data_IF_903426568281
#
_entry.id   IF_903426568281
#
_cell.length_a   1.000
_cell.length_b   1.000
_cell.length_c   1.000
_cell.angle_alpha   90.00
_cell.angle_beta   90.00
_cell.angle_gamma   90.00
#
_symmetry.space_group_name_H-M   'P 1'
#
loop_
_entity.id
_entity.type
_entity.pdbx_description
1 polymer ?
#
# COMPACT_ATOMS: atom_id res chain seq x y z
N UNK A 1 -1.27 24.28 21.62
CA UNK A 1 -1.78 23.64 20.58
C UNK A 1 -1.67 21.98 20.57
N UNK A 2 -2.74 21.60 20.75
CA UNK A 2 -2.27 20.21 20.94
C UNK A 2 -2.75 18.85 19.54
N UNK A 3 -1.59 18.70 19.41
CA UNK A 3 -1.95 17.75 18.20
C UNK A 3 -2.74 16.52 18.19
N UNK A 4 -3.47 16.58 16.79
CA UNK A 4 -4.65 15.30 17.19
C UNK A 4 -3.52 14.03 18.11
N UNK A 5 -4.51 13.06 18.64
CA UNK A 5 -4.03 11.67 18.47
C UNK A 5 -3.82 11.04 17.17
N UNK A 6 -2.74 11.04 16.51
CA UNK A 6 -2.51 9.53 16.01
C UNK A 6 -2.32 8.74 16.40
N UNK A 7 -3.48 7.68 16.25
CA UNK A 7 -3.35 6.08 16.65
C UNK A 7 -2.74 5.33 15.52
N UNK A 8 -1.26 6.18 15.34
CA UNK A 8 -0.72 5.09 14.78
C UNK A 8 -0.93 3.62 15.06
N UNK A 9 -0.48 2.58 14.43
CA UNK A 9 -0.10 1.30 14.99
C UNK A 9 0.34 1.21 16.34
N UNK A 10 -0.45 0.96 17.25
CA UNK A 10 0.39 1.04 18.82
C UNK A 10 1.39 0.15 18.48
N UNK A 11 2.46 0.30 18.52
CA UNK A 11 3.87 -0.42 18.83
C UNK A 11 4.02 -0.85 20.34
N UNK A 12 3.39 -1.40 20.88
CA UNK A 12 2.62 -1.80 22.22
C UNK A 12 2.76 -3.53 21.76
N UNK A 13 3.71 -3.98 21.84
CA UNK A 13 3.74 -5.60 21.37
C UNK A 13 5.08 -6.48 20.83
N UNK A 14 5.46 -7.26 21.68
CA UNK A 14 6.39 -8.54 20.91
C UNK A 14 6.87 -8.70 19.50
N UNK A 15 7.51 -8.36 18.42
CA UNK A 15 7.30 -8.86 16.97
C UNK A 15 5.95 -10.02 16.74
N UNK A 16 5.01 -9.45 16.13
CA UNK A 16 4.10 -10.67 16.07
C UNK A 16 4.96 -11.27 14.70
N UNK A 17 4.55 -12.39 14.90
CA UNK A 17 4.89 -13.65 13.15
C UNK A 17 4.63 -13.40 12.29
N UNK A 18 3.47 -12.42 12.43
CA UNK A 18 2.64 -11.97 11.11
C UNK A 18 1.87 -10.71 10.79
N UNK A 19 2.39 -9.94 9.84
CA UNK A 19 2.41 -8.78 9.65
C UNK A 19 0.25 -8.04 9.64
N UNK A 20 0.32 -7.01 10.00
CA UNK A 20 -1.03 -6.36 9.94
C UNK A 20 -1.65 -6.60 8.53
N UNK A 21 -2.58 -7.29 8.12
CA UNK A 21 -3.07 -7.62 7.25
C UNK A 21 -4.47 -6.20 6.88
N UNK A 22 -4.08 -5.60 5.57
CA UNK A 22 -4.81 -4.55 5.26
C UNK A 22 -5.81 -5.09 3.88
N UNK A 23 -7.13 -5.02 4.27
CA UNK A 23 -7.91 -5.51 3.30
C UNK A 23 -8.45 -4.53 2.04
N UNK A 24 -7.93 -4.88 0.83
CA UNK A 24 -8.02 -3.74 -0.01
C UNK A 24 -9.58 -4.09 -0.40
N UNK A 25 -10.58 -3.15 -0.43
CA UNK A 25 -11.81 -2.84 -0.65
C UNK A 25 -11.86 -1.67 -2.02
N UNK A 26 -12.53 -2.30 -3.09
CA UNK A 26 -13.52 -1.71 -4.02
C UNK A 26 -14.28 -0.48 -3.74
N UNK A 27 -15.06 -0.80 -2.62
CA UNK A 27 -16.85 0.37 -2.41
C UNK A 27 -16.35 0.77 -0.76
N UNK A 28 -16.32 2.10 -1.42
CA UNK A 28 -16.25 3.20 -0.03
C UNK A 28 -17.59 2.93 1.20
N UNK A 29 -18.63 2.26 0.47
CA UNK A 29 -19.74 2.10 1.51
C UNK A 29 -19.28 0.94 2.58
N UNK A 30 -18.50 0.34 2.17
CA UNK A 30 -17.97 -1.10 3.37
C UNK A 30 -17.22 -0.39 4.21
N UNK A 31 -17.35 0.73 3.87
CA UNK A 31 -15.88 1.50 5.46
C UNK A 31 -16.72 1.22 6.21
N UNK A 32 -18.52 1.77 6.04
CA UNK A 32 -19.14 1.76 7.70
C UNK A 32 -19.89 0.28 7.75
N UNK A 33 -19.43 -0.97 6.90
CA UNK A 33 -20.01 -2.09 7.59
C UNK A 33 -18.87 -2.84 8.08
N UNK A 34 -17.68 -2.95 7.95
CA UNK A 34 -16.12 -3.49 8.16
C UNK A 34 -16.14 -3.14 9.49
N UNK A 35 -15.23 -3.86 10.55
CA UNK A 35 -14.07 -3.15 11.79
C UNK A 35 -13.11 -3.84 11.41
N UNK A 36 -12.29 -4.24 10.30
CA UNK A 36 -10.93 -4.75 10.27
C UNK A 36 -10.23 -3.60 8.90
N UNK A 37 -8.84 -3.09 9.57
CA UNK A 37 -8.19 -2.74 8.31
C UNK A 37 -8.71 -2.83 7.19
N UNK A 38 -8.85 -1.67 6.21
CA UNK A 38 -8.98 -1.71 4.77
C UNK A 38 -8.59 -0.52 4.17
N UNK A 39 -8.18 -0.91 2.80
CA UNK A 39 -7.39 -0.25 2.33
C UNK A 39 -8.46 0.30 0.82
N UNK A 40 -8.39 2.12 0.85
CA UNK A 40 -8.74 2.27 -0.43
C UNK A 40 -8.53 3.20 -1.18
N UNK A 41 -8.16 2.62 -2.81
CA UNK A 41 -7.79 3.51 -3.27
C UNK A 41 -8.45 4.94 -4.05
N UNK A 42 -7.68 6.48 -3.53
CA UNK A 42 -8.60 7.92 -3.50
C UNK A 42 -9.61 7.77 -4.92
N UNK A 43 -9.06 7.49 -5.41
CA UNK A 43 -9.97 7.27 -7.02
C UNK A 43 -11.55 7.03 -6.53
N UNK A 44 -11.44 5.87 -5.94
CA UNK A 44 -12.82 5.27 -5.22
C UNK A 44 -13.54 6.42 -4.45
N UNK A 45 -12.75 7.07 -3.48
CA UNK A 45 -12.97 8.04 -2.47
C UNK A 45 -13.74 8.95 -3.17
N UNK A 46 -13.07 9.69 -4.68
CA UNK A 46 -13.00 10.71 -4.83
C UNK A 46 -14.00 10.70 -6.23
N UNK A 47 -14.03 9.92 -6.60
CA UNK A 47 -15.41 9.68 -7.66
C UNK A 47 -16.65 10.32 -7.34
N UNK A 48 -16.77 10.02 -6.43
CA UNK A 48 -18.63 10.53 -5.98
C UNK A 48 -18.69 11.26 -4.40
N UNK A 49 -19.42 11.99 -4.07
CA UNK A 49 -19.62 12.41 -2.65
C UNK A 49 -19.30 11.11 -1.87
N UNK A 50 -18.68 11.03 -1.05
CA UNK A 50 -18.96 10.02 -0.01
C UNK A 50 -20.17 10.50 0.25
N UNK A 51 -21.16 8.81 1.10
CA UNK A 51 -22.22 8.98 1.19
C UNK A 51 -22.56 9.72 2.53
N UNK A 52 -23.43 10.68 2.53
CA UNK A 52 -23.77 11.65 3.81
C UNK A 52 -23.72 10.76 5.59
N UNK A 53 -24.87 9.92 5.12
CA UNK A 53 -24.23 8.59 6.51
C UNK A 53 -22.73 7.93 6.65
N UNK A 54 -22.16 8.05 5.91
CA UNK A 54 -20.73 6.97 5.61
C UNK A 54 -20.04 7.86 7.20
N UNK A 55 -19.75 6.95 8.11
CA UNK A 55 -18.92 7.23 8.92
C UNK A 55 -17.97 5.82 8.84
N UNK A 56 -16.90 5.88 8.98
CA UNK A 56 -16.63 4.23 8.43
C UNK A 56 -15.89 3.96 10.53
N UNK A 57 -16.65 2.02 10.10
CA UNK A 57 -15.97 1.49 11.34
C UNK A 57 -14.50 1.13 11.74
N UNK A 58 -13.97 1.26 10.60
CA UNK A 58 -12.57 0.43 10.60
C UNK A 58 -11.16 1.54 10.71
N UNK A 59 -10.32 0.88 10.76
CA UNK A 59 -8.92 1.26 10.70
C UNK A 59 -8.97 1.94 8.62
N UNK A 60 -8.54 2.71 8.55
CA UNK A 60 -8.89 2.93 6.50
C UNK A 60 -7.53 3.56 6.27
N UNK A 61 -7.27 3.51 5.20
CA UNK A 61 -5.57 3.82 4.61
C UNK A 61 -6.24 4.07 3.29
N UNK A 62 -5.44 5.01 2.52
CA UNK A 62 -5.87 5.52 1.45
C UNK A 62 -4.36 5.28 0.28
N UNK A 63 -4.73 4.42 -0.87
CA UNK A 63 -3.83 4.21 -2.09
C UNK A 63 -3.69 5.90 -2.98
N UNK A 64 -2.84 6.15 -3.11
CA UNK A 64 -2.86 7.37 -3.81
C UNK A 64 -3.03 7.15 -5.03
N UNK A 65 -3.30 5.88 -5.77
CA UNK A 65 -3.75 5.70 -7.41
C UNK A 65 -2.83 5.39 -8.22
N UNK A 66 -1.60 5.67 -7.81
CA UNK A 66 -0.01 6.00 -8.98
C UNK A 66 -0.18 5.05 -9.72
N UNK A 67 -0.69 4.12 -9.66
CA UNK A 67 -0.13 2.86 -10.56
C UNK A 67 -1.28 2.73 -11.79
N UNK A 68 -2.30 3.10 -11.07
CA UNK A 68 -3.45 3.68 -12.06
C UNK A 68 -2.95 5.31 -13.30
N UNK A 69 -2.88 6.55 -12.89
CA UNK A 69 -2.51 7.45 -12.83
C UNK A 69 -1.08 7.38 -14.06
N UNK A 70 -0.60 6.50 -13.61
CA UNK A 70 1.22 6.46 -14.41
C UNK A 70 0.65 5.40 -15.90
N UNK A 71 0.15 3.94 -15.26
CA UNK A 71 -0.18 3.51 -16.16
C UNK A 71 -1.33 3.93 -17.13
N UNK A 72 -2.01 5.00 -17.36
CA UNK A 72 -3.65 5.62 -18.32
C UNK A 72 -2.93 6.75 -18.85
N UNK A 73 -2.06 7.59 -18.46
CA UNK A 73 -1.85 9.03 -18.75
C UNK A 73 -0.54 9.31 -18.68
N UNK A 74 0.54 8.11 -18.08
CA UNK A 74 2.11 8.76 -17.90
C UNK A 74 2.46 9.81 -16.85
N UNK A 75 1.52 10.19 -16.65
CA UNK A 75 1.75 11.07 -15.41
C UNK A 75 0.97 11.39 -13.96
N UNK A 76 0.82 12.12 -13.03
CA UNK A 76 -0.19 12.39 -12.24
C UNK A 76 -1.07 13.54 -13.07
N UNK A 77 -2.18 13.16 -12.98
CA UNK A 77 -3.31 14.12 -13.11
C UNK A 77 -3.92 14.76 -11.96
N UNK A 78 -3.95 14.43 -10.88
CA UNK A 78 -4.02 15.23 -9.47
C UNK A 78 -2.98 15.59 -8.95
N UNK A 79 -3.06 16.95 -8.52
CA UNK A 79 -1.66 17.60 -8.03
C UNK A 79 -1.76 17.43 -6.32
N UNK A 80 -0.67 17.41 -6.07
CA UNK A 80 -0.66 16.87 -5.16
C UNK A 80 -1.45 18.36 -3.71
N UNK A 81 -2.09 19.24 -4.23
CA UNK A 81 -2.79 20.10 -3.61
C UNK A 81 -4.22 19.80 -3.13
N UNK A 82 -5.14 19.14 -4.22
CA UNK A 82 -5.90 18.51 -4.90
C UNK A 82 -5.91 17.17 -3.44
N UNK A 83 -5.02 16.75 -3.72
CA UNK A 83 -4.62 15.35 -2.78
C UNK A 83 -5.19 15.55 -1.67
N UNK A 84 -4.32 16.39 -0.72
CA UNK A 84 -3.68 17.08 0.38
C UNK A 84 -5.04 17.78 0.89
N UNK A 85 -5.82 18.51 0.25
CA UNK A 85 -7.54 19.03 0.29
C UNK A 85 -8.32 17.80 0.49
N UNK A 86 -8.45 17.08 -0.22
CA UNK A 86 -9.18 16.00 -0.32
C UNK A 86 -8.61 14.96 0.79
N UNK A 87 -7.68 15.03 1.36
CA UNK A 87 -7.17 13.97 2.77
C UNK A 87 -8.13 14.50 3.86
N UNK A 88 -7.50 16.15 4.24
CA UNK A 88 -7.73 17.02 4.98
C UNK A 88 -9.59 16.67 5.32
N UNK A 89 -10.35 17.34 4.16
CA UNK A 89 -11.58 17.26 4.37
C UNK A 89 -12.28 15.94 4.43
N UNK A 90 -11.61 14.60 4.57
CA UNK A 90 -12.44 13.43 4.13
C UNK A 90 -11.73 12.66 5.63
N UNK A 91 -10.15 12.77 6.18
CA UNK A 91 -9.57 11.95 7.02
C UNK A 91 -10.62 11.71 8.22
N UNK A 92 -11.02 12.57 8.66
CA UNK A 92 -12.22 11.62 10.23
C UNK A 92 -12.76 11.06 9.80
N UNK A 93 -13.98 11.74 8.27
CA UNK A 93 -15.03 10.76 7.54
C UNK A 93 -15.02 9.25 7.76
N UNK A 94 -13.43 9.08 7.13
CA UNK A 94 -12.74 7.95 6.70
C UNK A 94 -12.30 6.93 8.04
N UNK A 95 -11.58 7.49 8.59
CA UNK A 95 -11.01 7.14 10.12
C UNK A 95 -9.27 6.76 9.66
N UNK A 96 -9.00 7.69 8.96
CA UNK A 96 -7.87 7.70 8.22
C UNK A 96 -6.63 7.56 9.06
N UNK A 97 -5.59 6.28 9.13
CA UNK A 97 -4.65 5.91 9.55
C UNK A 97 -3.45 6.45 8.83
N UNK A 98 -3.60 6.03 7.76
CA UNK A 98 -2.43 6.66 6.23
C UNK A 98 -2.55 6.90 5.44
N UNK A 99 -2.03 7.33 4.52
CA UNK A 99 -2.63 7.83 3.05
C UNK A 99 -1.27 7.62 2.51
N UNK A 100 -1.09 6.55 0.85
CA UNK A 100 0.20 6.66 0.15
C UNK A 100 0.74 8.01 -0.38
N UNK A 101 1.99 8.28 -0.31
CA UNK A 101 2.28 9.65 -1.51
C UNK A 101 2.22 9.08 -2.94
N UNK A 102 2.13 10.34 -3.37
CA UNK A 102 1.64 10.18 -5.32
C UNK A 102 3.43 9.99 -5.47
N UNK A 103 3.55 8.45 -5.60
CA UNK A 103 4.91 7.89 -5.72
C UNK A 103 4.81 7.45 -7.37
N UNK A 104 6.30 6.88 -7.30
CA UNK A 104 6.41 6.98 -9.29
C UNK A 104 6.95 5.31 -9.28
N UNK A 105 6.16 4.24 -9.59
CA UNK A 105 6.55 2.94 -10.15
C UNK A 105 7.47 2.92 -11.11
N UNK A 106 8.17 2.16 -10.69
CA UNK A 106 9.76 1.48 -11.75
C UNK A 106 8.85 0.36 -12.59
N UNK A 107 8.25 0.06 -12.76
CA UNK A 107 7.76 -1.09 -13.60
C UNK A 107 7.89 -1.10 -15.06
N UNK A 108 8.76 -1.67 -15.66
CA UNK A 108 8.92 -1.76 -17.35
C UNK A 108 8.07 -1.39 -17.89
N UNK A 109 6.44 -2.02 -17.73
CA UNK A 109 5.60 -1.60 -18.35
C UNK A 109 4.86 0.03 -17.78
N UNK A 110 5.14 0.20 -16.74
CA UNK A 110 4.82 2.27 -16.47
C UNK A 110 6.23 2.88 -17.01
N UNK A 111 7.09 2.39 -17.09
CA UNK A 111 8.48 2.89 -17.75
C UNK A 111 8.25 3.50 -19.09
N UNK A 112 8.37 2.34 -19.96
CA UNK A 112 8.28 2.20 -21.26
C UNK A 112 7.02 1.96 -22.37
N UNK A 113 5.90 1.73 -21.34
CA UNK A 113 4.25 1.93 -22.05
C UNK A 113 4.51 0.95 -23.31
N UNK A 114 3.09 0.82 -23.80
CA UNK A 114 2.75 0.21 -24.67
C UNK A 114 2.28 -1.63 -24.18
N UNK A 115 2.14 -2.68 -25.06
CA UNK A 115 1.06 -3.57 -24.65
C UNK A 115 1.71 -4.23 -24.01
N UNK A 116 1.39 -4.72 -22.42
CA UNK A 116 2.16 -5.75 -22.27
C UNK A 116 0.64 -6.92 -21.62
N UNK A 117 0.68 -8.25 -22.26
CA UNK A 117 -0.34 -8.81 -21.91
C UNK A 117 -1.66 -8.24 -22.62
N UNK A 118 -2.79 -8.34 -22.31
CA UNK A 118 -4.05 -7.32 -22.39
C UNK A 118 -4.17 -5.83 -22.09
N UNK A 119 -3.07 -5.67 -20.90
CA UNK A 119 -3.10 -4.23 -21.11
C UNK A 119 -2.30 -3.51 -21.52
N UNK A 120 -2.85 -2.09 -21.81
CA UNK A 120 -1.73 -0.62 -22.68
C UNK A 120 -1.80 0.25 -21.50
N UNK A 121 -0.79 0.37 -21.88
CA UNK A 121 0.34 1.39 -20.97
C UNK A 121 0.68 2.70 -21.65
N UNK A 122 0.32 3.80 -20.82
CA UNK A 122 0.86 5.25 -21.76
C UNK A 122 2.44 5.00 -21.81
N UNK A 123 3.08 4.81 -20.96
CA UNK A 123 4.39 5.16 -20.78
C UNK A 123 4.90 6.27 -20.11
N UNK A 124 5.33 6.62 -19.12
CA UNK A 124 6.18 7.85 -18.79
C UNK A 124 7.18 8.19 -19.36
N UNK A 125 7.83 7.12 -19.93
CA UNK A 125 9.23 7.43 -20.97
C UNK A 125 10.59 7.96 -20.07
N UNK A 126 10.30 7.47 -18.44
CA UNK A 126 11.40 8.17 -18.21
C UNK A 126 12.18 7.03 -17.50
N UNK A 127 13.27 7.40 -17.08
CA UNK A 127 14.24 6.71 -16.57
C UNK A 127 13.58 6.41 -14.74
N UNK A 128 14.52 5.07 -14.38
CA UNK A 128 14.31 4.65 -12.65
C UNK A 128 14.68 5.42 -11.76
N UNK A 129 15.91 6.43 -12.46
CA UNK A 129 16.42 7.19 -11.35
C UNK A 129 15.61 8.52 -11.50
N UNK A 130 14.85 8.89 -12.37
CA UNK A 130 13.79 10.25 -12.81
C UNK A 130 12.48 9.84 -11.78
N UNK A 131 12.01 8.10 -11.26
CA UNK A 131 10.94 7.72 -10.89
C UNK A 131 11.84 7.77 -9.48
N UNK A 132 12.53 7.46 -9.29
CA UNK A 132 13.43 7.74 -8.02
C UNK A 132 12.74 9.42 -7.24
N UNK A 133 13.61 10.35 -8.41
CA UNK A 133 14.11 11.44 -7.01
C UNK A 133 12.31 12.40 -7.45
N UNK A 134 11.13 12.00 -8.33
CA UNK A 134 10.16 12.38 -8.64
C UNK A 134 8.97 11.59 -6.88
N UNK A 135 9.81 10.59 -6.93
CA UNK A 135 8.65 9.88 -5.46
C UNK A 135 9.36 10.75 -4.07
N UNK A 136 10.46 11.02 -4.20
CA UNK A 136 10.97 11.82 -2.93
C UNK A 136 11.22 13.45 -2.95
N UNK A 137 10.73 13.68 -3.95
CA UNK A 137 10.28 14.97 -4.21
C UNK A 137 8.88 15.16 -3.90
N UNK A 138 7.75 13.96 -4.31
CA UNK A 138 6.52 14.21 -4.21
C UNK A 138 6.24 14.23 -2.65
N UNK A 139 7.13 13.14 -1.82
CA UNK A 139 7.00 12.78 -0.57
C UNK A 139 7.25 14.17 0.61
N UNK A 140 8.25 15.22 -0.18
CA UNK A 140 9.02 16.04 0.66
C UNK A 140 7.56 16.99 0.00
N UNK A 141 7.36 17.51 -0.87
CA UNK A 141 5.92 18.63 -0.73
C UNK A 141 4.86 18.23 -0.10
N UNK A 142 4.52 17.00 -0.02
CA UNK A 142 3.19 16.61 0.75
C UNK A 142 3.33 16.92 1.86
N UNK A 143 4.44 16.50 2.72
CA UNK A 143 4.91 16.94 3.79
C UNK A 143 5.73 18.15 4.09
N UNK A 144 5.41 19.18 3.01
CA UNK A 144 5.41 20.52 3.27
C UNK A 144 3.62 20.97 3.14
N UNK A 145 2.98 20.95 2.21
CA UNK A 145 1.83 21.01 2.08
C UNK A 145 0.96 20.75 3.01
N UNK A 146 1.02 19.65 3.84
CA UNK A 146 0.25 19.10 4.94
C UNK A 146 0.98 17.93 5.89
N UNK A 147 1.67 18.73 7.02
CA UNK A 147 2.83 18.54 7.92
C UNK A 147 1.77 17.36 9.05
N UNK A 148 0.55 17.66 9.42
CA UNK A 148 -0.17 17.26 9.84
C UNK A 148 -0.96 15.93 10.00
N UNK A 149 -0.59 15.54 8.31
CA UNK A 149 -1.91 14.65 8.00
C UNK A 149 -0.81 13.41 7.71
N UNK A 150 -1.15 12.31 7.91
CA UNK A 150 -0.34 10.71 7.56
C UNK A 150 -0.16 10.40 6.22
N UNK A 151 0.65 11.05 5.66
CA UNK A 151 1.30 10.59 4.54
C UNK A 151 2.89 9.58 5.21
N UNK A 152 2.88 8.80 4.44
CA UNK A 152 4.04 8.06 4.74
C UNK A 152 4.74 8.07 3.23
N UNK A 153 6.44 7.44 3.56
CA UNK A 153 7.16 8.03 2.25
C UNK A 153 6.98 6.58 1.97
N UNK A 154 7.37 6.13 0.75
CA UNK A 154 7.25 4.60 -0.56
C UNK A 154 8.64 4.64 -0.45
N UNK A 155 9.26 4.33 -0.73
CA UNK A 155 10.99 3.53 -1.20
C UNK A 155 10.57 2.80 -2.48
N UNK A 156 10.98 3.51 -3.70
CA UNK A 156 10.69 2.84 -4.97
C UNK A 156 11.93 2.23 -6.02
N UNK A 157 11.71 1.51 -7.05
CA UNK A 157 13.10 0.66 -7.26
C UNK A 157 12.63 -0.14 -8.01
N UNK A 158 13.35 -0.93 -9.02
CA UNK A 158 13.14 -2.05 -9.69
C UNK A 158 13.97 -2.71 -9.35
N UNK A 159 15.66 -2.56 -9.40
CA UNK A 159 16.73 -3.82 -8.60
C UNK A 159 16.85 -3.13 -7.25
N UNK A 160 17.73 -4.29 -6.79
CA UNK A 160 17.86 -3.85 -4.96
C UNK A 160 18.44 -2.43 -5.17
N UNK A 161 19.93 -2.46 -5.64
CA UNK A 161 20.47 -0.99 -6.00
C UNK A 161 19.86 0.16 -6.18
N UNK A 162 18.53 0.05 -7.01
CA UNK A 162 17.30 1.19 -7.02
C UNK A 162 16.79 1.32 -5.94
N UNK A 163 16.48 0.90 -5.05
CA UNK A 163 16.01 1.21 -3.71
C UNK A 163 16.71 1.52 -2.75
N UNK A 164 18.06 0.78 -2.67
CA UNK A 164 19.16 1.92 -2.16
C UNK A 164 19.49 2.67 -2.59
N UNK A 165 19.20 3.44 -3.47
CA UNK A 165 19.38 4.40 -4.17
C UNK A 165 18.50 5.08 -3.65
N UNK A 166 17.48 4.97 -3.82
CA UNK A 166 16.20 5.53 -2.89
C UNK A 166 16.17 5.85 -1.49
N UNK A 167 16.64 4.99 -0.61
CA UNK A 167 16.68 5.48 0.98
C UNK A 167 18.04 6.29 0.91
N UNK A 168 19.03 6.32 0.03
CA UNK A 168 19.92 7.46 -0.11
C UNK A 168 19.37 8.64 -0.71
N UNK A 169 18.37 8.71 -1.29
CA UNK A 169 18.15 10.35 -1.40
C UNK A 169 17.19 10.45 -1.03
N UNK A 170 16.01 9.72 0.36
CA UNK A 170 15.58 10.41 1.72
C UNK A 170 16.23 10.62 2.14
N UNK A 171 17.58 10.73 2.68
CA UNK A 171 18.61 10.64 3.73
C UNK A 171 19.51 11.97 3.50
N UNK A 172 19.56 12.21 2.18
CA UNK A 172 20.29 13.17 1.64
C UNK A 172 19.28 13.93 1.62
N UNK A 173 17.62 14.42 1.16
CA UNK A 173 16.41 15.04 1.47
C UNK A 173 16.53 15.39 2.86
N UNK A 174 17.39 15.06 3.73
CA UNK A 174 16.56 14.96 5.79
C UNK A 174 15.91 14.02 5.84
N UNK A 175 15.29 13.75 5.42
CA UNK A 175 14.48 12.03 5.86
C UNK A 175 14.95 10.69 6.37
N UNK A 176 15.41 10.71 7.92
CA UNK A 176 15.73 9.65 8.61
C UNK A 176 14.72 8.26 8.59
N UNK A 177 14.40 7.46 7.46
CA UNK A 177 13.26 6.36 7.11
C UNK A 177 13.08 5.64 8.67
N UNK A 178 14.00 5.09 8.67
CA UNK A 178 14.12 4.29 9.93
C UNK A 178 13.45 5.02 11.30
N UNK A 179 13.68 6.03 11.69
CA UNK A 179 13.15 6.80 12.66
C UNK A 179 11.13 7.01 12.04
N UNK A 180 11.03 6.84 11.27
CA UNK A 180 9.62 6.55 10.43
C UNK A 180 8.76 5.43 10.70
N UNK A 181 7.30 5.27 11.35
CA UNK A 181 6.47 4.78 11.66
C UNK A 181 6.28 3.82 10.47
N UNK A 182 6.16 3.94 9.65
CA UNK A 182 6.07 3.02 8.42
C UNK A 182 7.10 3.54 6.75
N UNK A 183 7.09 2.58 6.31
CA UNK A 183 7.77 3.08 4.76
C UNK A 183 7.49 2.41 4.09
N UNK A 184 6.32 2.71 2.98
CA UNK A 184 5.99 1.84 1.38
C UNK A 184 7.22 1.35 1.14
N UNK A 185 6.99 -0.02 0.23
CA UNK A 185 7.64 -0.66 -0.76
C UNK A 185 6.76 -0.41 -2.10
N UNK A 186 7.19 0.37 -3.33
CA UNK A 186 6.74 0.17 -4.52
C UNK A 186 7.18 -0.63 -5.27
N UNK A 187 6.47 -0.97 -6.42
CA UNK A 187 6.85 -1.65 -7.77
C UNK A 187 7.03 -3.17 -7.41
N UNK A 188 6.77 -3.79 -6.17
CA UNK A 188 6.35 -5.31 -5.79
C UNK A 188 5.41 -5.62 -6.06
N UNK A 189 4.18 -5.08 -6.54
CA UNK A 189 3.01 -5.32 -6.73
C UNK A 189 3.25 -6.87 -8.05
N UNK A 190 3.72 -6.78 -8.78
CA UNK A 190 3.81 -7.60 -9.98
C UNK A 190 4.81 -8.71 -10.00
N UNK A 191 5.77 -8.90 -9.27
CA UNK A 191 7.04 -9.46 -8.47
C UNK A 191 6.91 -10.87 -7.28
N UNK A 192 5.73 -10.23 -6.61
CA UNK A 192 5.59 -10.86 -5.02
C UNK A 192 5.72 -12.11 -4.72
N UNK A 193 6.34 -12.96 -5.94
CA UNK A 193 6.63 -14.63 -5.16
C UNK A 193 7.84 -14.55 -6.26
N UNK A 194 8.62 -14.05 -6.47
CA UNK A 194 10.24 -14.35 -6.69
C UNK A 194 11.40 -14.30 -5.38
N UNK A 195 12.38 -14.88 -5.46
CA UNK A 195 13.44 -14.82 -4.72
C UNK A 195 14.12 -13.21 -4.69
N UNK A 196 13.93 -12.79 -5.49
CA UNK A 196 14.42 -11.29 -5.69
C UNK A 196 13.51 -9.98 -4.90
N UNK A 197 12.25 -10.04 -4.93
CA UNK A 197 11.69 -9.38 -3.79
C UNK A 197 11.73 -9.80 -2.91
N UNK A 198 11.77 -11.16 -1.88
CA UNK A 198 12.33 -11.59 -0.91
C UNK A 198 13.34 -11.09 -0.64
N UNK A 199 14.93 -10.95 -0.99
CA UNK A 199 15.63 -10.19 -0.49
C UNK A 199 15.70 -8.76 -0.87
N UNK A 200 14.64 -7.96 -1.34
CA UNK A 200 14.47 -6.94 -1.07
C UNK A 200 13.93 -6.38 0.03
N UNK A 201 12.71 -6.85 0.24
CA UNK A 201 12.31 -6.64 1.36
C UNK A 201 13.23 -7.15 2.63
N UNK A 202 13.87 -7.70 2.97
CA UNK A 202 14.69 -8.32 3.99
C UNK A 202 16.13 -7.68 4.02
N UNK A 203 16.44 -6.96 2.71
CA UNK A 203 17.34 -5.96 3.11
C UNK A 203 16.62 -4.89 3.94
N UNK A 204 15.88 -4.17 3.22
CA UNK A 204 15.18 -2.91 3.45
C UNK A 204 14.64 -2.91 5.29
N UNK A 205 14.21 -4.28 5.46
CA UNK A 205 14.48 -4.44 6.99
C UNK A 205 15.00 -4.16 8.04
N UNK A 206 16.62 -4.85 7.11
CA UNK A 206 17.64 -4.89 7.75
C UNK A 206 18.37 -3.35 7.94
N UNK A 207 17.83 -2.06 7.28
CA UNK A 207 18.00 -0.75 7.36
C UNK A 207 17.52 -0.42 8.41
N UNK A 208 16.27 -0.93 9.60
CA UNK A 208 15.63 -0.65 10.72
C UNK A 208 14.24 0.00 9.61
N UNK A 209 14.18 -0.45 8.01
CA UNK A 209 12.68 0.27 7.80
C UNK A 209 11.21 -0.79 8.05
N UNK A 210 10.23 0.11 9.04
CA UNK A 210 9.16 -0.51 9.21
C UNK A 210 8.55 -0.57 7.79
N UNK A 211 8.25 -1.96 7.07
CA UNK A 211 7.76 -1.64 6.09
C UNK A 211 6.07 -2.17 6.20
N UNK A 212 5.73 -1.75 4.88
CA UNK A 212 4.59 -1.90 4.13
C UNK A 212 4.78 -2.51 3.18
N UNK A 213 4.08 -3.44 2.81
CA UNK A 213 4.23 -3.86 1.37
C UNK A 213 2.92 -3.82 0.40
N UNK A 214 2.77 -3.21 -0.33
CA UNK A 214 1.86 -2.88 -1.25
C UNK A 214 1.49 -4.09 -1.86
N UNK A 215 -0.18 -4.21 -2.13
CA UNK A 215 -0.64 -5.26 -2.82
C UNK A 215 -0.12 -6.76 -3.19
N UNK A 216 0.40 -7.14 -1.91
CA UNK A 216 1.11 -8.39 -1.46
C UNK A 216 0.05 -9.40 -1.78
N UNK A 217 0.68 -10.66 -2.05
CA UNK A 217 -0.24 -11.92 -2.36
C UNK A 217 0.12 -13.01 -1.72
N UNK A 218 -1.08 -13.46 -1.00
CA UNK A 218 -0.48 -14.98 -0.37
C UNK A 218 1.05 -15.46 -0.18
N UNK A 219 0.69 -15.84 -1.70
CA UNK A 219 2.85 -16.22 -1.10
C UNK A 219 3.93 -15.48 -1.08
N UNK A 220 3.34 -14.11 -1.51
CA UNK A 220 4.29 -13.40 -0.96
C UNK A 220 4.20 -13.06 0.95
N UNK A 221 3.33 -12.97 1.27
CA UNK A 221 2.91 -13.02 2.56
C UNK A 221 3.52 -14.40 3.46
N UNK A 222 3.29 -15.48 2.88
CA UNK A 222 3.73 -16.73 3.70
C UNK A 222 5.30 -16.55 3.53
N UNK A 223 6.03 -16.08 2.41
CA UNK A 223 7.93 -16.18 2.31
C UNK A 223 8.51 -15.08 2.74
N UNK A 224 7.86 -13.95 2.94
CA UNK A 224 8.53 -12.52 3.70
C UNK A 224 7.82 -11.73 4.27
N UNK A 225 6.55 -12.02 4.34
CA UNK A 225 5.08 -11.31 5.58
C UNK A 225 5.92 -11.04 6.42
N UNK A 226 6.66 -11.85 7.85
CA UNK A 226 7.64 -11.33 8.92
C UNK A 226 8.02 -10.26 8.92
N UNK A 227 8.58 -9.82 8.09
CA UNK A 227 10.18 -8.43 7.34
C UNK A 227 9.12 -7.96 7.31
N UNK A 228 7.75 -7.01 7.29
CA UNK A 228 6.57 -6.43 6.96
C UNK A 228 6.10 -5.95 8.27
N UNK A 229 5.59 -4.71 9.09
CA UNK A 229 4.81 -4.20 9.85
C UNK A 229 3.33 -4.40 9.32
N UNK A 230 3.22 -4.11 8.03
CA UNK A 230 2.18 -4.33 7.53
C UNK A 230 2.10 -4.78 5.94
N UNK A 231 0.87 -5.23 5.43
CA UNK A 231 0.47 -5.63 3.98
C UNK A 231 -0.87 -4.83 3.47
N UNK A 232 -1.15 -4.76 2.08
CA UNK A 232 -2.43 -4.61 1.70
C UNK A 232 -2.51 -5.50 0.56
N UNK A 233 -3.61 -6.32 0.22
CA UNK A 233 -4.15 -6.78 -0.68
C UNK A 233 -5.75 -6.96 -1.50
N UNK A 234 -5.81 -6.66 -2.09
CA UNK A 234 -6.61 -6.95 -3.16
C UNK A 234 -7.12 -8.25 -4.29
N UNK A 235 -6.06 -8.99 -3.30
CA UNK A 235 -6.04 -10.17 -4.70
C UNK A 235 -7.15 -11.19 -4.24
N UNK A 236 -7.89 -11.11 -3.24
CA UNK A 236 -9.24 -11.69 -3.05
C UNK A 236 -10.45 -11.45 -4.36
N UNK A 237 -10.21 -10.21 -4.32
CA UNK A 237 -11.05 -10.02 -5.58
C UNK A 237 -10.66 -10.72 -6.75
N UNK A 238 -9.46 -10.61 -7.40
CA UNK A 238 -9.22 -11.64 -8.47
C UNK A 238 -9.58 -13.16 -8.19
N UNK A 239 -9.48 -13.44 -6.94
CA UNK A 239 -9.68 -14.86 -6.51
C UNK A 239 -11.23 -15.35 -7.00
N UNK A 240 -11.78 -14.45 -6.31
CA UNK A 240 -12.82 -14.08 -6.93
C UNK A 240 -13.88 -14.45 -7.73
N UNK A 241 -13.04 -13.85 -8.87
CA UNK A 241 -13.58 -13.41 -10.29
C UNK A 241 -13.45 -15.06 -10.94
N UNK A 242 -12.54 -16.08 -10.21
CA UNK A 242 -11.93 -17.06 -10.89
C UNK A 242 -12.99 -18.33 -10.35
N UNK A 243 -13.12 -17.89 -9.18
CA UNK A 243 -14.14 -18.88 -8.55
C UNK A 243 -15.57 -19.16 -8.20
N UNK A 244 -16.50 -19.85 -8.73
CA UNK A 244 -17.81 -20.24 -8.15
C UNK A 244 -18.14 -19.42 -7.79
N UNK A 245 -19.47 -18.70 -7.61
CA UNK A 245 -20.64 -17.46 -6.39
C UNK A 245 -20.26 -18.66 -5.49
N UNK A 246 -20.39 -17.64 -4.13
CA UNK A 246 -20.76 -18.38 -3.02
C UNK A 246 -22.31 -18.74 -2.62
N UNK A 247 -22.39 -19.84 -2.48
CA UNK A 247 -24.60 -20.34 -2.15
C UNK A 247 -25.27 -19.40 -2.28
N UNK A 248 -24.70 -18.22 -1.31
CA UNK A 248 -26.05 -17.64 -1.27
C UNK A 248 -25.83 -15.96 -1.92
N UNK A 249 -25.39 -16.16 -3.03
CA UNK A 249 -24.64 -14.84 -3.90
C UNK A 249 -25.99 -14.98 -5.31
N UNK A 250 -26.24 -13.76 -5.63
CA UNK A 250 -27.11 -13.95 -6.80
C UNK A 250 -26.58 -13.45 -7.65
N UNK A 251 -25.17 -12.56 -7.96
CA UNK A 251 -24.56 -11.91 -8.87
C UNK A 251 -23.43 -12.96 -9.41
N UNK A 252 -23.21 -12.86 -10.98
CA UNK A 252 -23.06 -13.09 -11.65
C UNK A 252 -21.10 -13.83 -11.21
N UNK A 253 -20.22 -13.07 -10.69
CA UNK A 253 -19.34 -13.28 -9.73
C UNK A 253 -18.72 -12.84 -8.54
N UNK A 254 -17.98 -12.97 -7.61
CA UNK A 254 -18.15 -12.82 -6.32
C UNK A 254 -16.64 -11.48 -6.06
N UNK A 255 -16.39 -11.05 -7.44
CA UNK A 255 -15.24 -10.09 -7.62
C UNK A 255 -15.54 -8.80 -6.37
N UNK A 256 -16.49 -8.53 -6.32
CA UNK A 256 -16.98 -7.13 -5.49
C UNK A 256 -17.92 -7.33 -4.27
N UNK A 257 -17.70 -9.22 -3.91
CA UNK A 257 -18.73 -9.17 -2.78
C UNK A 257 -17.64 -9.42 -1.53
N UNK A 258 -18.82 -8.61 -1.05
CA UNK A 258 -17.67 -8.43 0.54
C UNK A 258 -17.92 -9.83 1.34
N UNK A 259 -19.27 -10.32 1.52
CA UNK A 259 -18.90 -11.74 2.05
C UNK A 259 -17.58 -12.76 1.19
N UNK A 260 -17.51 -12.68 0.64
CA UNK A 260 -15.73 -12.92 -0.19
C UNK A 260 -14.90 -12.73 0.33
N UNK A 261 -15.08 -11.41 0.50
CA UNK A 261 -13.78 -10.86 0.83
C UNK A 261 -13.52 -11.17 2.37
N UNK A 262 -14.46 -11.05 3.38
CA UNK A 262 -14.31 -11.33 4.60
C UNK A 262 -13.91 -12.95 4.90
N UNK A 263 -14.53 -13.71 4.40
CA UNK A 263 -14.38 -15.18 4.00
C UNK A 263 -12.88 -15.35 4.05
N UNK A 264 -12.36 -15.16 2.63
CA UNK A 264 -11.01 -15.26 1.81
C UNK A 264 -9.58 -14.37 3.15
N UNK A 265 -10.51 -13.41 3.74
CA UNK A 265 -9.65 -13.02 4.69
C UNK A 265 -8.66 -13.68 5.68
N UNK A 266 -10.66 -14.52 6.22
CA UNK A 266 -10.02 -15.33 8.03
C UNK A 266 -9.13 -16.38 6.83
N UNK A 267 -9.69 -16.83 6.15
CA UNK A 267 -8.55 -18.03 5.45
C UNK A 267 -7.06 -17.62 5.40
N UNK A 268 -6.98 -16.36 5.15
CA UNK A 268 -5.47 -16.00 4.58
C UNK A 268 -4.59 -15.43 5.80
N UNK A 269 -5.67 -15.12 7.45
CA UNK A 269 -5.10 -14.65 8.37
C UNK A 269 -4.37 -16.50 8.90
N UNK A 270 -5.37 -16.89 9.30
CA UNK A 270 -5.28 -18.66 9.63
C UNK A 270 -3.82 -19.34 9.42
N UNK A 271 -4.12 -19.08 7.80
CA UNK A 271 -2.92 -19.32 6.69
C UNK A 271 -1.17 -18.33 7.81
N UNK A 272 -1.26 -17.11 7.97
CA UNK A 272 -0.93 -16.67 8.48
C UNK A 272 -0.12 -16.92 10.25
N UNK A 273 -1.73 -17.42 10.76
CA UNK A 273 -0.90 -17.11 12.26
C UNK A 273 -0.44 -19.23 12.41
N UNK A 274 -0.40 -20.24 11.30
CA UNK A 274 -0.08 -21.35 11.34
C UNK A 274 1.66 -20.98 10.96
N UNK A 275 1.91 -20.33 10.69
CA UNK A 275 3.20 -20.35 10.22
C UNK A 275 4.45 -19.99 11.52
N UNK A 276 5.43 -20.67 11.79
CA UNK A 276 6.12 -21.46 12.49
C UNK A 276 6.75 -19.79 12.89
N UNK A 277 7.12 -19.69 14.30
CA UNK A 277 7.68 -18.89 15.29
C UNK A 277 8.65 -18.92 14.88
N UNK A 278 9.79 -18.24 13.97
CA UNK A 278 11.16 -17.95 14.14
C UNK A 278 11.74 -17.24 14.46
N UNK A 279 12.65 -17.38 15.55
CA UNK A 279 13.34 -16.78 16.23
C UNK A 279 14.60 -15.92 15.17
N UNK A 280 14.27 -14.55 15.14
CA UNK A 280 14.94 -13.75 14.31
C UNK A 280 16.38 -13.62 15.09
N UNK A 281 17.39 -14.02 14.60
CA UNK A 281 18.50 -13.73 14.82
C UNK A 281 18.89 -12.33 14.20
N UNK A 282 19.15 -11.46 14.63
CA UNK A 282 19.90 -10.14 14.57
C UNK A 282 20.91 -11.01 14.01
N UNK A 283 21.62 -10.05 12.67
CA UNK A 283 23.07 -10.11 12.14
C UNK A 283 23.81 -9.45 13.31
N UNK A 284 25.00 -10.23 13.49
CA UNK A 284 26.01 -9.67 14.31
C UNK A 284 26.17 -7.86 13.57
N UNK A 285 26.78 -6.93 14.80
CA UNK A 285 26.96 -5.79 14.17
C UNK A 285 28.57 -5.72 13.98
#
# INVERSE_FOLDING_TARGET
MTAPPTHALAATGAPSAAPVFVTGVPEPSWLGRITFPAMVSYSRLARRPLPRHLTARCPTYVDSRGFTELKKHGRWTITAREYVEWLRSHGEKINLQWAAPQDWMCEPAILHGGRFGRETFAGTHLSVREHLHRTVDNYLTLRQLAPELPIFPVVQGWELDDYLRCVVLYTAAGVDLAALPLVGIGSVCRRQSTAEIGQIVTTLAGLGLRLHGFGVKTLGLLRYGRYLVSADSMAWSKDALHSPPLPDCVHRNCANCLRYAVRWRARLLAKLHALPSRTVERPAA
#
